data_IF_273832415627
#
_entry.id   IF_273832415627
#
_cell.length_a   1.000
_cell.length_b   1.000
_cell.length_c   1.000
_cell.angle_alpha   90.00
_cell.angle_beta   90.00
_cell.angle_gamma   90.00
#
_symmetry.space_group_name_H-M   'P 1'
#
loop_
_entity.id
_entity.type
_entity.pdbx_description
1 polymer ?
#
# COMPACT_ATOMS: atom_id res chain seq x y z
N UNK A 1 -2.15 -19.08 -2.26
CA UNK A 1 -3.16 -18.83 -1.46
C UNK A 1 -4.00 -17.38 -1.76
N UNK A 2 -5.16 -16.82 -1.30
CA UNK A 2 -5.83 -15.62 -1.89
C UNK A 2 -4.54 -14.31 -1.54
N UNK A 3 -4.40 -13.12 -2.03
CA UNK A 3 -4.60 -12.11 -2.20
C UNK A 3 -4.43 -11.59 -0.78
N UNK A 4 -3.63 -11.23 -0.09
CA UNK A 4 -4.12 -10.58 0.96
C UNK A 4 -3.55 -8.53 1.04
N UNK A 5 -4.66 -8.25 2.09
CA UNK A 5 -4.07 -6.69 1.63
C UNK A 5 -4.20 -6.33 3.52
N UNK A 6 -3.18 -5.43 4.28
CA UNK A 6 -3.08 -5.06 5.39
C UNK A 6 -2.82 -3.68 5.45
N UNK A 7 -3.83 -3.19 6.15
CA UNK A 7 -3.56 -1.75 5.99
C UNK A 7 -3.89 -1.20 7.91
N UNK A 8 -2.64 -0.14 8.29
CA UNK A 8 -2.87 0.07 9.76
C UNK A 8 -3.35 1.81 9.54
N UNK A 9 -4.49 1.62 10.03
CA UNK A 9 -4.94 2.79 10.31
C UNK A 9 -3.92 4.31 11.10
N UNK A 10 -4.17 4.96 10.42
CA UNK A 10 -3.25 6.47 11.37
C UNK A 10 -3.40 6.22 12.75
N UNK A 11 -2.92 6.30 13.39
CA UNK A 11 -2.51 6.09 15.48
C UNK A 11 -1.26 7.65 15.90
N UNK A 12 -1.77 8.37 16.77
CA UNK A 12 -0.77 9.33 17.19
C UNK A 12 0.01 10.43 16.06
N UNK A 13 0.93 10.02 15.78
CA UNK A 13 1.92 10.61 15.08
C UNK A 13 2.19 9.70 13.98
N UNK A 14 1.39 8.51 13.95
CA UNK A 14 1.76 7.56 12.66
C UNK A 14 0.71 8.05 11.38
N UNK A 15 0.98 8.51 9.91
CA UNK A 15 -0.01 8.84 9.17
C UNK A 15 -0.79 7.44 8.64
N UNK A 16 -0.23 5.92 9.08
CA UNK A 16 -0.50 4.80 8.95
C UNK A 16 0.13 3.92 7.91
N UNK A 17 -0.28 2.86 7.40
CA UNK A 17 0.51 2.13 6.36
C UNK A 17 -0.10 1.57 5.48
N UNK A 18 0.01 0.48 4.25
CA UNK A 18 -0.88 -0.29 3.76
C UNK A 18 0.17 -1.00 2.75
N UNK A 19 -0.14 -2.55 2.74
CA UNK A 19 0.98 -3.81 1.81
C UNK A 19 -0.15 -4.66 1.50
N UNK A 20 0.41 -5.49 0.70
CA UNK A 20 0.01 -6.40 0.22
C UNK A 20 0.50 -7.65 -0.09
N UNK A 21 0.32 -8.56 -0.44
CA UNK A 21 1.06 -9.89 0.03
C UNK A 21 0.15 -10.96 -1.84
N UNK A 22 0.96 -11.89 -2.23
CA UNK A 22 0.50 -12.22 -3.28
C UNK A 22 0.52 -14.26 -2.38
N UNK A 23 -0.05 -14.64 -2.94
CA UNK A 23 -0.29 -16.21 -2.96
C UNK A 23 0.75 -16.68 -2.90
N UNK A 24 1.79 -16.88 -3.67
CA UNK A 24 3.05 -17.19 -3.53
C UNK A 24 3.94 -16.14 -2.47
N UNK A 25 3.72 -15.65 -1.56
CA UNK A 25 3.97 -14.99 -0.48
C UNK A 25 5.39 -13.75 -0.94
N UNK A 26 5.20 -13.04 -2.36
CA UNK A 26 5.50 -11.92 -2.65
C UNK A 26 5.20 -10.56 -2.52
N UNK A 27 5.98 -10.07 -1.02
CA UNK A 27 5.25 -8.74 -0.33
C UNK A 27 5.75 -7.72 -0.84
N UNK A 28 4.83 -7.07 -1.00
CA UNK A 28 4.43 -5.64 -1.42
C UNK A 28 4.41 -4.34 -0.49
N UNK A 29 5.77 -3.77 -0.10
CA UNK A 29 5.36 -3.01 1.27
C UNK A 29 6.08 -1.80 1.00
N UNK A 30 6.16 -0.19 0.84
CA UNK A 30 6.78 0.85 0.29
C UNK A 30 6.72 1.66 1.41
N UNK A 31 8.27 1.84 2.30
CA UNK A 31 8.42 3.00 3.35
C UNK A 31 9.54 3.84 2.57
N UNK A 32 9.84 4.49 3.58
CA UNK A 32 10.75 5.90 3.17
C UNK A 32 12.10 5.24 4.01
N UNK A 33 12.84 5.65 3.72
CA UNK A 33 14.28 4.99 4.13
C UNK A 33 14.44 5.47 5.81
N UNK A 34 15.39 4.09 6.59
CA UNK A 34 15.06 5.17 7.89
C UNK A 34 16.19 5.89 8.33
N UNK A 35 17.15 6.59 6.82
CA UNK A 35 17.67 7.67 7.39
C UNK A 35 16.95 9.05 8.09
N UNK A 36 15.47 8.83 7.51
CA UNK A 36 14.30 10.47 7.94
C UNK A 36 13.59 9.82 9.01
N UNK A 37 13.42 8.67 9.97
CA UNK A 37 12.46 8.12 10.35
C UNK A 37 13.47 8.84 12.01
N UNK A 38 14.86 8.34 12.08
CA UNK A 38 15.32 8.20 13.40
C UNK A 38 14.86 9.29 14.41
N UNK A 39 14.92 10.19 13.62
CA UNK A 39 14.87 11.69 14.45
C UNK A 39 13.88 12.51 14.61
N UNK A 40 12.23 12.24 14.35
CA UNK A 40 11.70 13.45 14.33
C UNK A 40 9.90 13.20 15.13
N UNK A 41 10.21 13.37 15.95
CA UNK A 41 8.65 13.37 17.07
C UNK A 41 7.29 14.29 16.66
N UNK A 42 7.54 14.52 15.43
CA UNK A 42 5.95 15.24 15.00
C UNK A 42 5.81 15.12 13.54
N UNK A 43 4.67 14.64 13.34
CA UNK A 43 4.12 14.38 12.25
C UNK A 43 4.05 15.67 11.20
N UNK A 44 4.07 16.76 11.38
CA UNK A 44 5.09 18.29 10.82
C UNK A 44 6.31 17.85 10.28
N UNK A 45 7.28 17.79 10.85
CA UNK A 45 8.56 16.85 10.45
C UNK A 45 8.42 15.95 10.06
N UNK A 46 7.91 15.06 10.02
CA UNK A 46 8.04 13.72 8.83
C UNK A 46 7.29 14.26 7.69
N UNK A 47 6.08 14.59 7.47
CA UNK A 47 5.73 15.25 6.27
C UNK A 47 6.60 16.27 5.11
N UNK A 48 6.94 17.03 6.01
CA UNK A 48 8.38 18.13 5.92
C UNK A 48 9.56 17.51 4.94
N UNK A 49 9.78 16.07 5.16
CA UNK A 49 11.13 15.81 5.06
C UNK A 49 11.05 14.44 4.44
N UNK A 50 9.91 13.71 4.70
CA UNK A 50 9.75 12.96 3.71
C UNK A 50 9.01 13.21 2.29
N UNK A 51 8.96 14.62 1.94
CA UNK A 51 8.11 14.90 0.63
C UNK A 51 8.73 13.85 -0.38
N UNK A 52 10.22 13.87 -0.50
CA UNK A 52 10.51 12.94 -1.35
C UNK A 52 11.95 12.13 -0.18
N UNK A 53 11.93 10.72 -0.74
CA UNK A 53 13.30 10.45 0.05
C UNK A 53 13.44 9.06 -0.83
N UNK A 54 14.56 8.54 -0.48
CA UNK A 54 14.79 6.87 -1.01
C UNK A 54 13.63 6.39 -0.55
N UNK A 55 13.36 5.00 -1.11
CA UNK A 55 12.52 3.94 -0.82
C UNK A 55 13.36 2.97 0.60
N UNK A 56 12.44 2.57 0.58
CA UNK A 56 12.68 1.07 1.62
C UNK A 56 11.51 -0.13 1.24
N UNK A 57 11.76 -1.36 0.89
CA UNK A 57 10.93 -2.04 0.92
C UNK A 57 11.22 -3.17 1.96
N UNK A 58 9.71 -3.34 2.39
CA UNK A 58 9.74 -4.29 3.42
C UNK A 58 9.50 -5.68 3.52
N UNK A 59 10.62 -7.08 3.49
CA UNK A 59 10.28 -8.40 3.40
C UNK A 59 8.95 -9.02 3.37
N UNK A 60 8.13 -8.67 4.42
CA UNK A 60 7.23 -9.80 5.21
C UNK A 60 6.52 -8.48 6.05
N UNK A 61 5.35 -9.38 6.42
CA UNK A 61 4.46 -8.79 7.86
C UNK A 61 5.50 -8.49 8.82
N UNK A 62 5.66 -9.28 9.17
CA UNK A 62 6.36 -8.78 10.80
C UNK A 62 7.47 -7.80 11.20
N UNK A 63 8.14 -7.49 10.00
CA UNK A 63 9.20 -6.15 9.88
C UNK A 63 8.18 -5.00 9.51
N UNK A 64 6.95 -4.96 8.69
CA UNK A 64 5.66 -4.09 8.79
C UNK A 64 5.49 -3.89 10.45
N UNK A 65 4.95 -5.16 10.86
CA UNK A 65 4.85 -5.28 12.22
C UNK A 65 5.86 -4.67 13.52
N UNK A 66 6.59 -4.71 13.19
CA UNK A 66 7.67 -4.12 14.33
C UNK A 66 8.13 -2.36 13.42
N UNK A 67 7.79 -1.84 12.43
CA UNK A 67 8.22 -0.48 11.89
C UNK A 67 6.68 0.36 12.50
N UNK A 68 5.60 -0.67 12.44
CA UNK A 68 4.14 0.04 12.71
C UNK A 68 4.10 -0.21 14.01
N UNK A 69 5.17 -0.74 15.39
CA UNK A 69 4.91 -1.63 16.58
C UNK A 69 3.38 -1.32 17.07
N UNK A 70 2.54 -1.80 16.11
CA UNK A 70 1.25 -2.74 16.01
C UNK A 70 1.08 -3.29 14.72
N UNK A 71 0.13 -4.72 15.49
CA UNK A 71 -0.37 -6.04 13.88
C UNK A 71 -1.45 -4.60 13.32
N UNK A 72 -1.37 -4.90 11.76
CA UNK A 72 -2.46 -4.17 10.85
C UNK A 72 -3.92 -4.24 11.80
N UNK A 73 -4.58 -3.18 11.69
CA UNK A 73 -5.90 -2.73 12.11
C UNK A 73 -7.03 -3.04 11.25
N UNK A 74 -6.70 -3.49 10.00
CA UNK A 74 -7.54 -4.36 9.01
C UNK A 74 -6.85 -5.11 8.05
N UNK A 75 -7.39 -6.56 7.48
CA UNK A 75 -6.80 -7.25 6.54
C UNK A 75 -8.03 -7.42 5.66
N UNK A 76 -7.50 -7.38 4.55
CA UNK A 76 -8.39 -8.40 3.50
C UNK A 76 -8.20 -9.49 2.91
N UNK A 77 -9.07 -10.54 2.59
CA UNK A 77 -8.41 -11.95 2.09
C UNK A 77 -9.26 -11.45 0.62
N UNK A 78 -8.79 -11.39 -0.21
CA UNK A 78 -9.29 -11.53 -1.93
C UNK A 78 -9.38 -12.33 -2.48
N UNK A 79 -10.40 -12.67 -3.01
CA UNK A 79 -10.50 -14.26 -3.26
C UNK A 79 -9.82 -14.65 -4.58
N UNK A 80 -9.39 -15.69 -4.72
CA UNK A 80 -8.80 -16.27 -5.82
C UNK A 80 -9.06 -16.33 -7.24
N UNK A 81 -7.99 -16.28 -8.17
CA UNK A 81 -8.34 -16.07 -9.79
C UNK A 81 -9.38 -15.01 -10.15
N UNK A 82 -9.37 -14.19 -9.54
CA UNK A 82 -10.17 -12.87 -9.70
C UNK A 82 -9.43 -11.48 -9.91
N UNK A 83 -7.72 -11.78 -9.09
CA UNK A 83 -6.81 -10.40 -9.63
C UNK A 83 -5.79 -11.63 -10.30
N UNK A 84 -5.33 -10.63 -11.45
CA UNK A 84 -4.09 -11.14 -11.93
C UNK A 84 -3.02 -10.70 -11.15
N UNK A 85 -2.66 -11.80 -10.61
CA UNK A 85 -1.29 -12.05 -9.93
C UNK A 85 0.42 -11.96 -10.49
N UNK A 86 0.32 -12.19 -11.89
CA UNK A 86 1.19 -12.28 -13.02
C UNK A 86 1.90 -10.73 -13.09
N UNK A 87 0.58 -10.39 -13.61
CA UNK A 87 0.38 -9.03 -14.16
C UNK A 87 0.88 -7.87 -12.20
N UNK A 88 0.47 -8.25 -11.91
CA UNK A 88 1.17 -7.83 -10.40
C UNK A 88 2.80 -7.80 -10.05
N UNK A 89 3.09 -9.18 -10.28
CA UNK A 89 4.92 -9.44 -9.95
C UNK A 89 5.31 -8.63 -11.61
N UNK A 90 5.10 -9.19 -12.57
CA UNK A 90 5.16 -8.21 -13.89
C UNK A 90 6.19 -6.80 -13.60
N UNK A 91 4.45 -6.34 -12.92
CA UNK A 91 4.48 -4.83 -12.39
C UNK A 91 5.96 -4.67 -11.54
N UNK A 92 5.78 -5.01 -10.24
CA UNK A 92 6.65 -4.92 -9.09
C UNK A 92 8.09 -5.34 -9.07
N UNK A 93 8.34 -6.11 -10.14
CA UNK A 93 9.97 -6.36 -10.38
C UNK A 93 10.71 -4.84 -10.42
N UNK A 94 10.63 -4.50 -12.23
CA UNK A 94 10.96 -3.03 -12.36
C UNK A 94 10.55 -2.08 -11.35
N UNK A 95 9.63 -1.80 -11.02
CA UNK A 95 9.09 -0.58 -10.21
C UNK A 95 9.68 -0.84 -8.65
N UNK A 96 10.26 -1.49 -8.22
CA UNK A 96 10.32 -1.89 -6.51
C UNK A 96 12.08 -1.87 -6.88
N UNK A 97 12.78 -1.51 -8.12
CA UNK A 97 14.03 -0.97 -8.27
C UNK A 97 14.50 0.48 -8.39
N UNK A 98 13.10 1.32 -8.73
CA UNK A 98 13.09 2.69 -8.51
C UNK A 98 12.44 3.06 -7.14
N UNK A 99 13.63 3.60 -6.17
CA UNK A 99 13.85 3.31 -4.89
C UNK A 99 13.20 5.00 -4.42
N UNK A 100 12.16 6.03 -4.88
CA UNK A 100 11.51 6.88 -4.76
C UNK A 100 10.20 6.97 -4.01
N UNK A 101 10.17 7.39 -2.64
CA UNK A 101 8.98 7.42 -1.50
C UNK A 101 8.60 8.38 -2.46
N UNK A 102 7.40 8.85 -2.03
CA UNK A 102 6.98 10.40 -2.24
C UNK A 102 5.49 10.20 -1.50
N UNK A 103 5.26 11.11 -0.66
CA UNK A 103 4.26 10.98 0.59
C UNK A 103 3.00 11.15 -0.87
N UNK A 104 3.21 11.94 -1.26
CA UNK A 104 1.83 12.73 -1.93
C UNK A 104 1.58 11.60 -3.27
N UNK A 105 2.37 11.08 -3.80
CA UNK A 105 2.15 10.76 -5.03
C UNK A 105 2.68 8.94 -4.87
N UNK A 106 3.29 8.60 -4.57
CA UNK A 106 4.40 7.38 -4.12
C UNK A 106 4.14 6.81 -2.96
N UNK A 107 3.54 6.90 -2.10
CA UNK A 107 3.46 6.51 -1.15
C UNK A 107 2.92 5.04 -0.79
N UNK A 108 3.20 4.16 0.36
CA UNK A 108 2.39 2.52 0.65
C UNK A 108 1.24 2.53 0.06
N UNK A 109 0.68 3.14 0.19
CA UNK A 109 -0.78 3.43 -0.38
C UNK A 109 -1.13 3.25 -1.72
N UNK A 110 -0.02 4.29 -2.47
CA UNK A 110 -0.38 4.16 -4.06
C UNK A 110 0.48 3.11 -4.40
N UNK A 111 1.17 2.48 -3.88
CA UNK A 111 1.88 1.32 -4.54
C UNK A 111 0.77 -0.06 -4.24
N UNK A 112 0.41 -0.28 -3.13
CA UNK A 112 -0.92 -0.86 -2.80
C UNK A 112 -1.77 -0.71 -4.04
N UNK A 113 -2.54 0.23 -4.21
CA UNK A 113 -3.37 0.84 -5.21
C UNK A 113 -2.77 0.32 -6.57
N UNK A 114 -0.93 0.82 -7.18
CA UNK A 114 -0.91 0.26 -8.33
C UNK A 114 -0.94 -0.96 -8.60
N UNK A 115 -0.44 -1.86 -7.49
CA UNK A 115 -0.20 -3.61 -7.30
C UNK A 115 -1.95 -3.16 -7.95
N UNK A 116 -3.12 -3.38 -7.08
CA UNK A 116 -4.30 -3.26 -7.61
C UNK A 116 -4.58 -2.67 -9.18
N UNK A 117 -3.98 -2.59 -9.23
CA UNK A 117 -4.55 -1.87 -11.38
C UNK A 117 -3.60 -2.54 -11.67
N UNK A 118 -2.17 -2.90 -11.72
CA UNK A 118 -2.06 -3.81 -12.64
C UNK A 118 -2.47 -5.50 -12.80
N UNK A 119 -3.30 -6.10 -11.31
CA UNK A 119 -3.87 -6.56 -11.60
C UNK A 119 -5.03 -6.69 -11.72
N UNK A 120 -5.10 -5.48 -12.51
CA UNK A 120 -6.84 -5.38 -13.49
C UNK A 120 -7.88 -5.19 -12.87
N UNK A 121 -7.67 -4.84 -11.44
CA UNK A 121 -8.47 -4.70 -10.32
C UNK A 121 -9.72 -3.60 -10.80
N UNK A 122 -9.28 -2.73 -11.40
CA UNK A 122 -9.91 -1.72 -12.04
C UNK A 122 -11.39 -2.23 -13.13
N UNK A 123 -11.15 -3.53 -13.60
CA UNK A 123 -12.25 -3.90 -14.57
C UNK A 123 -13.74 -3.97 -13.34
N UNK A 124 -13.15 -3.74 -12.30
CA UNK A 124 -14.36 -4.05 -11.02
C UNK A 124 -14.90 -2.77 -10.43
N UNK A 125 -14.04 -1.66 -10.85
CA UNK A 125 -13.96 -0.56 -9.83
C UNK A 125 -14.22 0.41 -11.19
N UNK A 126 -15.21 1.27 -10.77
CA UNK A 126 -16.05 2.42 -11.90
C UNK A 126 -14.93 3.93 -11.97
N UNK A 127 -15.28 4.24 -12.97
CA UNK A 127 -14.53 5.93 -12.96
C UNK A 127 -14.60 6.66 -11.86
N UNK A 128 -15.20 6.92 -11.30
CA UNK A 128 -15.81 7.91 -10.14
C UNK A 128 -14.57 7.68 -8.93
N UNK A 129 -14.26 6.06 -8.92
CA UNK A 129 -13.50 6.02 -7.91
C UNK A 129 -11.97 6.03 -7.82
N UNK A 130 -11.80 6.27 -9.10
CA UNK A 130 -10.63 6.42 -10.43
C UNK A 130 -9.87 7.76 -10.08
N UNK A 131 -11.30 8.32 -10.79
CA UNK A 131 -11.04 10.17 -11.05
C UNK A 131 -10.76 10.44 -9.45
N UNK A 132 -11.22 10.21 -8.39
CA UNK A 132 -10.68 10.57 -7.17
C UNK A 132 -9.10 10.10 -6.38
N UNK A 133 -8.59 9.12 -7.34
CA UNK A 133 -7.28 9.06 -6.96
C UNK A 133 -6.25 9.33 -7.40
N UNK A 134 -6.30 10.21 -8.50
CA UNK A 134 -5.59 11.24 -8.61
C UNK A 134 -5.27 12.25 -7.50
N UNK A 135 -6.02 12.15 -6.26
CA UNK A 135 -5.17 12.94 -4.88
C UNK A 135 -4.28 13.04 -4.75
N UNK A 136 -3.39 14.07 -4.31
CA UNK A 136 -1.92 14.49 -4.12
C UNK A 136 -1.92 13.71 -2.64
N UNK A 137 -2.83 12.61 -1.78
CA UNK A 137 -2.29 12.00 -0.72
C UNK A 137 -3.42 11.10 -0.59
N UNK A 138 -2.54 9.94 -1.39
CA UNK A 138 -3.29 9.04 -1.02
C UNK A 138 -3.00 8.13 0.71
N UNK A 139 -4.07 7.71 1.42
CA UNK A 139 -4.61 7.51 3.22
C UNK A 139 -4.63 6.08 3.14
N UNK A 140 -4.32 5.23 4.37
CA UNK A 140 -4.87 3.92 4.70
C UNK A 140 -6.62 3.64 4.17
N UNK A 141 -7.21 4.74 4.93
CA UNK A 141 -9.01 4.82 4.93
C UNK A 141 -9.21 5.05 3.80
N UNK A 142 -8.50 5.01 2.58
CA UNK A 142 -9.18 5.58 1.18
C UNK A 142 -8.78 3.76 0.23
N UNK A 143 -7.69 3.14 1.02
CA UNK A 143 -7.27 1.86 0.64
C UNK A 143 -8.33 0.82 1.13
N UNK A 144 -8.43 0.84 2.40
CA UNK A 144 -9.80 0.50 3.29
C UNK A 144 -11.11 0.17 1.88
N UNK A 145 -11.68 1.80 2.19
CA UNK A 145 -12.17 1.80 0.65
C UNK A 145 -12.68 1.12 -0.15
N UNK A 146 -11.58 1.24 -1.45
CA UNK A 146 -11.51 0.37 -2.20
C UNK A 146 -11.74 -1.13 -2.36
N UNK A 147 -10.82 -1.64 -1.39
CA UNK A 147 -10.30 -3.29 -0.88
C UNK A 147 -11.97 -3.97 -0.68
N UNK A 148 -12.61 -2.95 0.18
CA UNK A 148 -13.85 -3.19 0.71
C UNK A 148 -14.63 -3.33 -0.24
N UNK A 149 -15.10 -2.98 -1.47
CA UNK A 149 -15.33 -2.53 -2.29
C UNK A 149 -15.60 -3.50 -3.84
N UNK A 150 -14.01 -3.54 -3.61
CA UNK A 150 -13.44 -4.78 -4.70
C UNK A 150 -14.01 -6.14 -4.05
N UNK A 151 -13.87 -6.58 -2.61
CA UNK A 151 -14.39 -8.11 -1.97
C UNK A 151 -15.42 -7.99 -2.36
N UNK A 152 -16.81 -7.12 -2.21
CA UNK A 152 -17.92 -6.87 -2.33
C UNK A 152 -18.36 -7.41 -3.88
N UNK A 153 -17.51 -6.93 -4.34
CA UNK A 153 -17.95 -7.46 -6.31
C UNK A 153 -17.61 -8.74 -6.37
N UNK A 154 -16.09 -8.93 -6.00
CA UNK A 154 -15.13 -10.46 -6.07
C UNK A 154 -16.27 -11.73 -5.57
N UNK A 155 -17.02 -11.65 -4.71
CA UNK A 155 -18.03 -12.19 -3.99
C UNK A 155 -19.49 -12.49 -4.55
N UNK A 156 -19.34 -11.46 -5.37
CA UNK A 156 -20.66 -12.02 -6.37
C UNK A 156 -20.47 -12.53 -7.89
#
# INVERSE_FOLDING_TARGET
MPIKVYIWLPHGENLGHSSLELSDGTYISWWPTKKEFKNKSSIVTRVGSILRSPAALSENLDEDNGLEGNPPNIIYTLPDGRIDEDAIREWWEPFSMNQEYRVFDQNCCHVVFKALEAGRAWMFITDEDVIRRGSTLLKPVEIDRLVNKLLMILQN
#
